data_IF_608899957865
#
_entry.id   IF_608899957865
#
_cell.length_a   1.000
_cell.length_b   1.000
_cell.length_c   1.000
_cell.angle_alpha   90.00
_cell.angle_beta   90.00
_cell.angle_gamma   90.00
#
_symmetry.space_group_name_H-M   'P 1'
#
loop_
_entity.id
_entity.type
_entity.pdbx_description
1 polymer ?
#
# COMPACT_ATOMS: atom_id res chain seq x y z
N UNK A 1 -18.66 12.43 -18.00
CA UNK A 1 -17.84 11.09 -17.23
C UNK A 1 -18.20 10.64 -15.34
N UNK A 2 -19.30 10.63 -14.78
CA UNK A 2 -19.96 10.93 -13.32
C UNK A 2 -20.83 9.47 -12.89
N UNK A 3 -20.40 8.63 -12.60
CA UNK A 3 -21.23 7.54 -11.57
C UNK A 3 -20.75 7.08 -10.72
N UNK A 4 -18.87 6.97 -11.23
CA UNK A 4 -18.34 6.13 -10.11
C UNK A 4 -17.65 6.86 -8.49
N UNK A 5 -17.01 8.42 -9.25
CA UNK A 5 -16.93 8.65 -8.01
C UNK A 5 -17.48 8.92 -6.63
N UNK A 6 -19.14 9.29 -7.42
CA UNK A 6 -20.70 9.30 -6.30
C UNK A 6 -20.87 7.91 -5.57
N UNK A 7 -20.08 6.73 -5.65
CA UNK A 7 -20.51 5.47 -5.50
C UNK A 7 -19.42 5.11 -4.39
N UNK A 8 -18.24 5.91 -4.79
CA UNK A 8 -16.82 5.58 -3.69
C UNK A 8 -16.74 6.76 -2.41
N UNK A 9 -17.68 7.48 -2.69
CA UNK A 9 -18.11 8.23 -1.60
C UNK A 9 -18.87 8.10 -0.52
N UNK A 10 -19.86 7.34 -1.40
CA UNK A 10 -21.28 6.72 -0.52
C UNK A 10 -20.71 5.29 0.38
N UNK A 11 -19.76 4.68 -0.39
CA UNK A 11 -19.38 3.74 0.36
C UNK A 11 -18.50 3.98 1.41
N UNK A 12 -17.59 4.40 1.34
CA UNK A 12 -16.79 5.27 2.79
C UNK A 12 -17.94 5.64 3.37
N UNK A 13 -18.88 6.58 3.38
CA UNK A 13 -19.67 6.79 4.20
C UNK A 13 -20.47 5.68 5.05
N UNK A 14 -20.87 4.73 4.16
CA UNK A 14 -21.68 3.51 4.77
C UNK A 14 -21.02 2.29 5.43
N UNK A 15 -19.53 2.57 5.20
CA UNK A 15 -19.09 0.98 5.67
C UNK A 15 -17.19 1.68 5.83
N UNK A 16 -17.02 2.67 6.85
CA UNK A 16 -15.72 2.85 7.16
C UNK A 16 -14.79 2.08 7.23
N UNK A 17 -14.91 0.41 7.35
CA UNK A 17 -14.08 -0.69 7.22
C UNK A 17 -13.39 -0.76 6.01
N UNK A 18 -14.37 -0.84 5.23
CA UNK A 18 -13.76 -1.34 3.63
C UNK A 18 -13.08 -0.35 2.97
N UNK A 19 -11.78 -0.19 2.74
CA UNK A 19 -10.94 0.60 2.25
C UNK A 19 -10.47 0.02 0.89
N UNK A 20 -9.93 0.57 -0.41
CA UNK A 20 -9.18 0.22 -1.95
C UNK A 20 -8.32 -0.30 -1.32
N UNK A 21 -7.67 0.37 -0.69
CA UNK A 21 -6.33 0.07 -0.39
C UNK A 21 -5.51 -0.11 0.65
N UNK A 22 -4.64 -0.93 1.34
CA UNK A 22 -3.74 -0.70 2.24
C UNK A 22 -2.19 -0.59 2.14
N UNK A 23 -2.07 0.52 2.39
CA UNK A 23 -0.18 1.01 2.39
C UNK A 23 0.09 0.30 3.54
N UNK A 24 1.51 -1.02 3.00
CA UNK A 24 2.75 -0.71 3.52
C UNK A 24 3.70 -0.78 3.12
N UNK A 25 4.48 0.14 4.45
CA UNK A 25 5.44 0.52 3.91
C UNK A 25 6.80 0.45 5.15
N UNK A 26 8.09 0.75 4.99
CA UNK A 26 8.76 1.33 6.47
C UNK A 26 8.15 2.13 7.01
N UNK A 27 8.63 1.68 8.51
CA UNK A 27 8.13 2.75 8.81
C UNK A 27 8.99 4.48 9.11
N UNK A 28 10.21 4.55 8.79
CA UNK A 28 11.06 5.29 8.28
C UNK A 28 10.46 6.21 7.36
N UNK A 29 9.67 5.72 6.42
CA UNK A 29 9.10 6.58 5.54
C UNK A 29 7.74 6.99 5.81
N UNK A 30 7.33 7.08 6.87
CA UNK A 30 5.79 7.28 7.33
C UNK A 30 5.49 8.92 7.28
N UNK A 31 6.64 9.62 6.84
CA UNK A 31 6.50 11.14 6.90
C UNK A 31 7.00 12.16 5.97
N UNK A 32 7.82 10.31 5.03
CA UNK A 32 8.02 11.29 3.73
C UNK A 32 7.62 10.21 2.24
N UNK A 33 7.53 9.35 1.73
CA UNK A 33 6.86 8.69 0.42
C UNK A 33 5.97 8.28 1.16
N UNK A 34 5.94 7.58 1.65
CA UNK A 34 4.67 7.14 2.12
C UNK A 34 3.49 7.59 2.42
N UNK A 35 3.24 8.49 3.47
CA UNK A 35 2.51 9.87 3.21
C UNK A 35 2.30 10.64 1.72
N UNK A 36 3.13 11.22 1.04
CA UNK A 36 3.05 11.65 -0.24
C UNK A 36 2.25 10.78 -1.13
N UNK A 37 2.43 9.85 -1.05
CA UNK A 37 1.78 8.28 -2.06
C UNK A 37 0.11 8.39 -1.22
N UNK A 38 0.45 8.16 -0.46
CA UNK A 38 -1.01 8.24 0.61
C UNK A 38 -2.30 9.78 0.15
N UNK A 39 -1.50 10.80 -0.06
CA UNK A 39 -2.31 12.10 -0.14
C UNK A 39 -2.47 12.07 -1.45
N UNK A 40 -1.41 11.78 -2.58
CA UNK A 40 -2.21 11.08 -3.79
C UNK A 40 -3.00 10.33 -4.29
N UNK A 41 -3.25 9.11 -3.42
CA UNK A 41 -4.02 7.87 -4.02
C UNK A 41 -5.19 8.52 -3.10
N UNK A 42 -5.41 9.74 -2.40
CA UNK A 42 -6.95 9.99 -1.76
C UNK A 42 -6.96 11.67 -2.59
N UNK A 43 -6.15 12.31 -3.07
CA UNK A 43 -6.40 12.63 -4.22
C UNK A 43 -7.01 12.58 -5.36
N UNK A 44 -6.58 10.94 -5.79
CA UNK A 44 -6.78 10.59 -7.08
C UNK A 44 -8.50 9.96 -7.13
N UNK A 45 -9.30 9.69 -5.78
CA UNK A 45 -10.41 9.28 -4.67
C UNK A 45 -10.43 7.90 -4.31
N UNK A 46 -8.94 7.35 -4.26
CA UNK A 46 -8.97 6.06 -3.73
C UNK A 46 -9.43 5.99 -2.19
N UNK A 47 -10.08 5.66 -1.22
CA UNK A 47 -9.81 5.24 0.11
C UNK A 47 -8.33 4.04 0.18
N UNK A 48 -7.51 4.64 1.41
CA UNK A 48 -6.57 3.99 1.78
C UNK A 48 -6.86 3.56 3.46
N UNK A 49 -6.13 2.95 3.29
CA UNK A 49 -5.86 2.13 4.97
C UNK A 49 -4.47 2.40 5.08
N UNK A 50 -3.90 3.24 6.15
CA UNK A 50 -2.11 4.03 6.50
C UNK A 50 -2.21 3.58 7.98
N UNK A 51 -1.36 3.48 8.67
CA UNK A 51 -1.02 3.36 10.12
C UNK A 51 -1.14 5.27 10.44
N UNK A 52 -0.48 5.65 10.34
CA UNK A 52 -0.17 7.09 10.73
C UNK A 52 -1.98 7.36 11.06
N UNK A 53 -2.64 7.48 10.32
CA UNK A 53 -3.87 7.69 10.60
C UNK A 53 -5.18 6.63 10.78
N UNK A 54 -5.17 5.52 10.72
CA UNK A 54 -5.91 4.13 11.44
C UNK A 54 -5.80 3.90 12.41
N UNK A 55 -4.27 3.69 13.00
CA UNK A 55 -3.61 2.94 14.33
C UNK A 55 -4.22 4.36 15.19
N UNK A 56 -5.21 4.35 15.71
CA UNK A 56 -5.08 4.99 17.23
C UNK A 56 -4.24 4.82 18.15
N UNK A 57 -3.57 5.91 19.14
CA UNK A 57 -2.61 5.07 20.31
C UNK A 57 -3.27 4.36 21.42
N UNK A 58 -2.37 3.53 21.99
CA UNK A 58 -3.16 2.75 22.80
C UNK A 58 -3.18 1.29 22.44
N UNK A 59 -3.84 1.08 21.05
CA UNK A 59 -4.18 -0.03 19.87
C UNK A 59 -2.93 -0.96 20.13
N UNK A 60 -3.18 -2.31 19.74
CA UNK A 60 -2.63 -2.89 18.90
C UNK A 60 -2.18 -3.30 17.60
N UNK A 61 -1.32 -2.09 17.43
CA UNK A 61 -0.59 -2.60 15.99
C UNK A 61 -0.95 -3.60 15.08
N UNK A 62 -0.84 -4.82 15.65
CA UNK A 62 -0.70 -5.96 15.01
C UNK A 62 -2.39 -6.45 14.26
N UNK A 63 -3.05 -6.12 15.54
CA UNK A 63 -4.88 -6.62 15.48
C UNK A 63 -5.25 -5.28 14.35
N UNK A 64 -4.52 -3.94 14.24
CA UNK A 64 -4.93 -3.16 13.16
C UNK A 64 -4.48 -3.30 11.73
N UNK A 65 -3.55 -3.75 11.73
CA UNK A 65 -2.77 -4.24 10.83
C UNK A 65 -3.78 -5.66 9.87
N UNK A 66 -4.20 -6.68 10.89
CA UNK A 66 -4.53 -7.30 10.59
C UNK A 66 -6.39 -6.78 9.67
N UNK A 67 -6.72 -5.93 10.74
CA UNK A 67 -8.11 -5.61 10.19
C UNK A 67 -7.94 -4.79 8.88
N UNK A 68 -6.71 -4.23 8.87
CA UNK A 68 -6.71 -2.79 7.36
C UNK A 68 -6.71 -4.03 6.31
N UNK A 69 -5.79 -5.48 6.42
CA UNK A 69 -5.30 -6.21 5.52
C UNK A 69 -7.21 -6.93 5.06
N UNK A 70 -7.34 -7.30 5.99
CA UNK A 70 -9.00 -8.18 5.93
C UNK A 70 -9.88 -7.30 4.98
N UNK A 71 -10.15 -5.83 5.13
CA UNK A 71 -11.10 -5.07 5.05
C UNK A 71 -10.89 -4.03 3.70
N UNK A 72 -9.50 -4.51 3.38
CA UNK A 72 -9.00 -3.90 1.71
C UNK A 72 -9.07 -4.80 0.82
N UNK A 73 -9.54 -3.66 -0.82
CA UNK A 73 -8.94 -4.41 -1.55
C UNK A 73 -8.08 -5.57 -2.59
N UNK A 74 -7.02 -3.80 -2.07
CA UNK A 74 -5.88 -4.50 -2.32
C UNK A 74 -4.62 -4.27 -1.40
N UNK A 75 -3.78 -4.69 -1.32
CA UNK A 75 -2.21 -4.00 -0.65
C UNK A 75 -1.27 -3.45 -1.79
N UNK A 76 -0.60 -2.41 -1.26
CA UNK A 76 0.24 -1.71 -1.67
C UNK A 76 1.54 -2.35 -0.85
N UNK A 77 2.54 -2.27 -1.79
CA UNK A 77 3.70 -2.34 -0.87
C UNK A 77 4.64 -1.24 -1.28
N UNK A 78 5.30 -0.18 -0.45
CA UNK A 78 6.29 0.55 -1.00
C UNK A 78 7.43 0.35 -0.58
N UNK A 79 8.28 0.29 -1.88
CA UNK A 79 9.43 -0.31 -1.80
C UNK A 79 10.51 0.73 -1.75
N UNK A 80 11.10 1.26 -0.70
CA UNK A 80 11.90 2.46 -0.99
C UNK A 80 13.49 1.28 -0.20
N UNK A 81 14.26 2.00 -0.08
CA UNK A 81 16.05 1.78 0.41
C UNK A 81 16.02 1.42 1.53
N UNK A 82 14.77 2.02 2.43
CA UNK A 82 14.30 1.67 3.85
C UNK A 82 13.64 0.35 4.22
N UNK A 83 12.61 0.10 3.17
CA UNK A 83 12.12 -1.19 3.24
C UNK A 83 12.80 -2.16 2.79
N UNK A 84 14.08 -2.18 1.79
CA UNK A 84 14.77 -3.30 1.97
C UNK A 84 15.69 -3.02 2.70
N UNK A 85 16.31 -2.29 3.31
CA UNK A 85 17.18 -2.69 4.86
C UNK A 85 16.54 -3.61 5.68
N UNK A 86 15.26 -2.99 6.23
CA UNK A 86 13.98 -3.33 6.77
C UNK A 86 13.85 -4.82 6.41
N UNK A 87 14.03 -5.55 5.57
CA UNK A 87 13.96 -6.89 4.88
C UNK A 87 15.23 -7.81 4.92
N UNK A 88 16.37 -7.06 4.61
CA UNK A 88 17.12 -7.59 4.64
C UNK A 88 17.51 -8.35 5.82
N UNK A 89 17.18 -7.13 6.95
CA UNK A 89 17.42 -7.52 8.54
C UNK A 89 16.92 -8.05 8.82
N UNK A 90 15.65 -8.74 8.18
CA UNK A 90 14.36 -8.90 8.81
C UNK A 90 14.43 -10.79 9.35
N UNK A 91 14.48 -10.25 10.80
CA UNK A 91 14.51 -11.49 11.36
C UNK A 91 13.10 -11.02 12.64
N UNK A 92 12.02 -11.43 11.94
CA UNK A 92 10.63 -11.34 12.79
C UNK A 92 9.39 -11.16 11.94
N UNK A 93 8.84 -9.69 12.98
CA UNK A 93 7.71 -9.25 12.29
C UNK A 93 7.36 -8.96 11.28
N UNK A 94 8.47 -7.49 10.41
CA UNK A 94 8.06 -7.37 8.90
C UNK A 94 8.19 -8.44 8.38
N UNK A 95 8.86 -9.68 8.76
CA UNK A 95 9.16 -11.04 7.75
C UNK A 95 7.65 -11.57 7.52
N UNK A 96 6.63 -12.08 8.98
CA UNK A 96 5.57 -11.91 8.84
C UNK A 96 4.42 -11.51 8.33
N UNK A 97 4.07 -10.15 8.77
CA UNK A 97 3.31 -9.18 7.88
C UNK A 97 3.47 -8.82 6.43
N UNK A 98 5.13 -8.81 5.74
CA UNK A 98 5.13 -9.16 4.69
C UNK A 98 4.85 -10.91 3.88
N UNK A 99 4.84 -11.33 4.63
CA UNK A 99 4.65 -12.77 4.28
C UNK A 99 2.52 -13.00 4.26
N UNK A 100 2.02 -12.20 5.27
CA UNK A 100 0.51 -12.52 5.29
C UNK A 100 -0.09 -11.82 4.01
N UNK A 101 0.61 -10.14 3.39
CA UNK A 101 0.28 -9.87 2.39
C UNK A 101 0.67 -10.82 1.36
N UNK A 102 1.70 -11.20 0.76
CA UNK A 102 2.30 -11.89 0.11
C UNK A 102 0.99 -13.33 -0.42
N UNK A 103 0.53 -13.78 0.74
CA UNK A 103 -0.93 -14.73 0.75
C UNK A 103 -1.96 -14.01 0.29
N UNK A 104 -2.18 -12.85 0.19
CA UNK A 104 -3.20 -12.38 -0.92
C UNK A 104 -2.24 -12.42 -2.27
N UNK A 105 -2.96 -12.65 -3.48
CA UNK A 105 -3.14 -12.36 -5.35
C UNK A 105 -3.43 -11.01 -5.41
N UNK A 106 -3.17 -10.06 -4.47
CA UNK A 106 -3.98 -8.70 -4.65
C UNK A 106 -2.66 -7.67 -4.16
N UNK A 107 -1.48 -7.53 -4.29
CA UNK A 107 -0.39 -7.04 -4.05
C UNK A 107 0.17 -6.30 -4.73
N UNK A 108 0.77 -5.02 -4.97
CA UNK A 108 1.24 -4.53 -6.06
C UNK A 108 2.41 -3.75 -5.28
N UNK A 109 3.99 -4.19 -5.63
CA UNK A 109 4.64 -3.37 -5.12
C UNK A 109 4.99 -1.69 -5.81
N UNK A 110 5.19 -1.23 -5.21
CA UNK A 110 5.85 0.28 -5.63
C UNK A 110 7.24 0.61 -5.60
N UNK A 111 8.06 0.20 -6.70
CA UNK A 111 9.67 0.71 -6.08
C UNK A 111 10.05 2.35 -6.30
N UNK A 112 10.21 2.71 -5.36
CA UNK A 112 10.23 4.31 -4.93
C UNK A 112 11.90 4.65 -4.18
N UNK A 113 12.21 5.30 -5.26
CA UNK A 113 13.80 5.41 -5.07
C UNK A 113 14.74 4.08 -4.92
N UNK A 114 14.04 3.04 -5.64
CA UNK A 114 14.91 2.13 -5.65
C UNK A 114 14.57 1.09 -7.28
N UNK A 115 14.83 -0.62 -7.19
CA UNK A 115 14.58 -1.07 -8.57
C UNK A 115 13.86 -2.50 -7.81
N UNK A 116 13.45 -2.96 -9.08
CA UNK A 116 12.65 -4.18 -9.06
C UNK A 116 14.14 -5.36 -8.76
N UNK A 117 15.21 -4.75 -9.48
CA UNK A 117 16.22 -5.82 -9.34
C UNK A 117 16.80 -6.30 -7.77
N UNK A 118 16.80 -4.93 -6.93
CA UNK A 118 17.44 -4.98 -5.72
C UNK A 118 16.14 -5.33 -4.58
N UNK A 119 15.04 -4.98 -5.02
CA UNK A 119 14.06 -6.31 -4.22
C UNK A 119 14.12 -7.28 -4.55
N UNK A 120 14.55 -7.72 -6.10
CA UNK A 120 14.27 -9.22 -6.45
C UNK A 120 15.91 -10.05 -5.61
N UNK A 121 16.79 -9.31 -5.67
CA UNK A 121 17.83 -10.11 -4.60
C UNK A 121 17.30 -10.36 -3.29
N UNK A 122 16.38 -9.45 -2.40
CA UNK A 122 15.61 -9.03 -0.92
C UNK A 122 15.13 -10.56 -1.13
N UNK A 123 13.78 -10.24 -1.92
CA UNK A 123 12.50 -10.58 -1.96
C UNK A 123 12.43 -11.31 -3.49
N UNK A 124 12.52 -11.98 -4.04
CA UNK A 124 11.86 -12.26 -5.37
C UNK A 124 10.46 -12.62 -5.68
N UNK A 125 9.82 -13.33 -4.49
CA UNK A 125 8.20 -13.47 -4.56
C UNK A 125 7.45 -12.01 -4.78
N UNK A 126 7.95 -10.68 -3.57
CA UNK A 126 7.21 -9.74 -4.41
C UNK A 126 8.24 -9.24 -5.61
N UNK A 127 9.10 -9.26 -5.67
CA UNK A 127 9.41 -9.15 -7.08
C UNK A 127 8.85 -9.65 -8.39
N UNK A 128 7.92 -10.83 -8.03
CA UNK A 128 7.98 -11.78 -9.39
C UNK A 128 6.25 -10.97 -9.54
N UNK A 129 5.78 -10.58 -8.40
CA UNK A 129 4.17 -9.30 -9.02
C UNK A 129 4.60 -8.51 -9.68
N UNK A 130 3.62 -8.04 -10.41
CA UNK A 130 3.32 -6.76 -11.32
C UNK A 130 3.50 -5.86 -10.41
N UNK A 131 4.26 -4.58 -10.91
CA UNK A 131 3.96 -3.54 -10.26
C UNK A 131 4.29 -1.96 -10.56
N UNK A 132 4.97 -0.88 -10.32
CA UNK A 132 5.28 0.21 -10.67
C UNK A 132 6.32 0.59 -10.44
N UNK A 133 7.09 1.95 -11.11
CA UNK A 133 8.46 2.67 -10.26
C UNK A 133 8.02 3.82 -10.73
N UNK A 134 8.88 4.51 -9.54
CA UNK A 134 9.61 5.95 -9.93
C UNK A 134 10.50 6.18 -10.50
N UNK A 135 10.61 5.27 -11.15
CA UNK A 135 12.10 5.45 -11.60
C UNK A 135 11.42 5.97 -13.08
N UNK A 136 10.72 5.61 -13.44
CA UNK A 136 9.71 5.87 -15.18
C UNK A 136 9.07 7.08 -14.81
N UNK A 137 7.99 6.96 -14.23
CA UNK A 137 7.04 7.74 -13.68
C UNK A 137 6.83 8.55 -12.52
N UNK A 138 6.30 9.66 -12.33
CA UNK A 138 5.75 10.29 -11.24
C UNK A 138 5.34 9.70 -10.47
N UNK A 139 5.54 10.31 -8.90
CA UNK A 139 5.07 9.46 -7.69
C UNK A 139 3.33 9.85 -8.46
N UNK A 140 2.76 10.96 -8.86
CA UNK A 140 1.74 11.13 -9.13
C UNK A 140 1.01 10.09 -10.62
N UNK A 141 1.62 9.86 -11.10
CA UNK A 141 1.28 8.97 -12.00
C UNK A 141 1.07 7.64 -11.50
N UNK A 142 1.94 6.99 -10.98
CA UNK A 142 1.33 5.78 -9.68
C UNK A 142 0.65 5.64 -9.55
N UNK A 143 0.21 6.74 -8.64
CA UNK A 143 -0.98 6.76 -7.45
C UNK A 143 -2.47 6.85 -8.41
N UNK A 144 -2.07 7.66 -9.65
CA UNK A 144 -3.12 7.93 -10.81
C UNK A 144 -3.77 6.35 -10.42
N UNK A 145 -3.00 5.50 -11.44
CA UNK A 145 -2.52 4.42 -11.84
C UNK A 145 -3.25 3.20 -11.29
N UNK A 146 -2.90 3.52 -9.75
CA UNK A 146 -3.30 2.81 -8.78
C UNK A 146 -4.45 2.69 -8.60
N UNK A 147 -5.02 3.75 -8.12
CA UNK A 147 -6.62 4.33 -7.60
C UNK A 147 -7.36 4.26 -8.46
N UNK A 148 -6.86 4.16 -9.94
CA UNK A 148 -7.58 3.64 -11.25
C UNK A 148 -7.77 2.27 -11.49
N UNK A 149 -7.06 1.03 -10.68
CA UNK A 149 -6.81 -0.26 -11.15
C UNK A 149 -8.30 -0.75 -10.22
N UNK A 150 -7.68 -0.09 -8.48
CA UNK A 150 -8.86 -0.29 -7.79
C UNK A 150 -10.48 -0.01 -7.67
N UNK A 151 -10.34 1.30 -8.50
CA UNK A 151 -11.55 1.96 -8.80
C UNK A 151 -12.95 0.93 -9.66
N UNK A 152 -12.09 0.47 -10.63
CA UNK A 152 -12.63 -0.94 -11.64
C UNK A 152 -13.66 -1.97 -11.40
N UNK A 153 -12.84 -2.42 -10.30
CA UNK A 153 -13.93 -3.45 -9.68
C UNK A 153 -15.36 -4.02 -9.39
N UNK A 154 -15.35 -2.78 -8.94
CA UNK A 154 -16.71 -2.35 -8.24
C UNK A 154 -18.25 -2.87 -9.11
#
# INVERSE_FOLDING_TARGET
>A
MEPVARSAEIVARTHPERRDLFLCHAWDDREGPAKDLCDLLLSHGATVWFSEYDVSLGKSLIQEIDRGLANSRAGIVLVTPALLQGLESATGLAGKELSALLATDRVIPIAHDTTFDALREISPLLAARSGLTTGTLSLDDVAQKVAAATAAAG
#
